data_IF_096016460598
#
_entry.id   IF_096016460598
#
_cell.length_a   1.000
_cell.length_b   1.000
_cell.length_c   1.000
_cell.angle_alpha   90.00
_cell.angle_beta   90.00
_cell.angle_gamma   90.00
#
_symmetry.space_group_name_H-M   'P 1'
#
loop_
_entity.id
_entity.type
_entity.pdbx_description
1 polymer ?
#
# COMPACT_ATOMS: atom_id res chain seq x y z
N UNK A 1 7.95 15.19 15.74
CA UNK A 1 7.50 13.62 15.55
C UNK A 1 8.73 13.22 15.75
N UNK A 2 8.83 11.43 16.68
CA UNK A 2 9.80 10.55 16.36
C UNK A 2 9.47 9.85 15.90
N UNK A 3 10.39 9.03 15.10
CA UNK A 3 10.49 7.62 14.12
C UNK A 3 10.31 6.91 14.63
N UNK A 4 10.01 6.08 14.35
CA UNK A 4 10.42 4.36 15.23
C UNK A 4 10.21 3.31 13.84
N UNK A 5 10.49 2.51 13.50
CA UNK A 5 11.02 1.39 12.46
C UNK A 5 10.92 0.36 13.05
N UNK A 6 9.59 -0.38 12.38
CA UNK A 6 8.32 -1.02 12.83
C UNK A 6 8.62 -2.85 11.75
N UNK A 7 8.04 -3.91 12.37
CA UNK A 7 8.08 -5.08 11.53
C UNK A 7 6.62 -4.69 11.06
N UNK A 8 6.53 -4.51 9.80
CA UNK A 8 5.27 -4.06 8.85
C UNK A 8 4.35 -5.98 8.51
N UNK A 9 5.00 -6.12 8.06
CA UNK A 9 4.07 -7.83 7.96
C UNK A 9 4.06 -8.20 9.15
N UNK A 10 4.85 -7.99 10.68
CA UNK A 10 4.03 -8.62 11.82
C UNK A 10 3.04 -7.82 12.20
N UNK A 11 2.80 -6.74 11.96
CA UNK A 11 1.52 -5.50 12.07
C UNK A 11 0.23 -6.46 11.35
N UNK A 12 0.91 -6.17 9.94
CA UNK A 12 -0.56 -6.58 9.05
C UNK A 12 -1.20 -8.36 9.77
N UNK A 13 -0.22 -8.86 10.07
CA UNK A 13 -0.55 -10.77 10.74
C UNK A 13 -0.90 -10.27 12.33
N UNK A 14 -1.02 -9.97 13.03
CA UNK A 14 -1.19 -9.70 14.00
C UNK A 14 -2.52 -8.39 14.90
N UNK A 15 -1.94 -7.25 14.55
CA UNK A 15 -2.49 -5.89 14.70
C UNK A 15 -3.80 -5.49 13.88
N UNK A 16 -2.97 -5.06 12.66
CA UNK A 16 -3.88 -4.50 11.51
C UNK A 16 -3.21 -5.35 10.39
N UNK A 17 -4.33 -5.76 9.54
CA UNK A 17 -4.01 -6.06 8.28
C UNK A 17 -3.69 -5.07 7.02
N UNK A 18 -4.62 -3.76 7.19
CA UNK A 18 -4.38 -2.68 6.78
C UNK A 18 -2.91 -1.24 6.81
N UNK A 19 -2.48 -2.11 7.81
CA UNK A 19 -1.10 -1.07 7.44
C UNK A 19 -0.11 -1.27 6.43
N UNK A 20 -0.17 -0.21 5.55
CA UNK A 20 0.69 -0.64 4.16
C UNK A 20 2.19 0.00 4.72
N UNK A 21 2.50 -0.08 5.38
CA UNK A 21 3.84 -0.04 5.69
C UNK A 21 4.61 1.45 6.62
N UNK A 22 3.72 2.50 6.43
CA UNK A 22 3.95 3.70 7.50
C UNK A 22 2.62 4.10 8.20
N UNK A 23 2.86 4.98 8.83
CA UNK A 23 1.49 5.66 9.52
C UNK A 23 1.47 6.10 10.78
N UNK A 24 1.13 7.38 11.04
CA UNK A 24 0.59 8.08 12.51
C UNK A 24 -0.14 7.66 13.71
N UNK A 25 -0.43 8.04 14.13
CA UNK A 25 -1.85 8.01 15.53
C UNK A 25 -3.12 8.75 14.63
N UNK A 26 -3.10 9.15 13.51
CA UNK A 26 -4.06 9.90 12.55
C UNK A 26 -4.75 8.64 12.00
N UNK A 27 -4.02 7.74 12.02
CA UNK A 27 -3.96 6.53 10.82
C UNK A 27 -4.50 5.49 11.55
N UNK A 28 -3.66 4.91 12.59
CA UNK A 28 -3.71 4.51 13.46
C UNK A 28 -4.06 4.01 15.04
N UNK A 29 -5.19 3.74 15.21
CA UNK A 29 -5.03 4.40 17.24
C UNK A 29 -4.26 3.58 18.08
N UNK A 30 -3.66 2.46 17.31
CA UNK A 30 -2.13 1.88 18.09
C UNK A 30 -1.04 2.48 18.48
N UNK A 31 -0.71 3.08 17.15
CA UNK A 31 0.64 4.18 16.97
C UNK A 31 0.09 5.33 18.38
N UNK A 32 1.35 5.72 18.97
CA UNK A 32 0.97 6.92 20.17
C UNK A 32 1.47 7.63 19.76
N UNK A 33 0.36 9.33 20.02
CA UNK A 33 0.72 10.09 19.46
C UNK A 33 1.82 11.33 19.77
N UNK A 34 2.37 11.55 18.26
CA UNK A 34 3.45 12.06 18.02
C UNK A 34 4.40 11.08 17.56
N UNK A 35 4.22 9.91 17.13
CA UNK A 35 5.43 9.15 16.40
C UNK A 35 4.70 8.74 14.96
N UNK A 36 5.57 8.62 14.32
CA UNK A 36 5.58 7.81 12.85
C UNK A 36 5.99 6.88 12.80
N UNK A 37 5.27 5.81 12.35
CA UNK A 37 5.86 4.78 12.08
C UNK A 37 6.03 4.14 10.82
N UNK A 38 7.17 3.29 10.70
CA UNK A 38 7.55 3.38 9.28
C UNK A 38 8.60 1.81 9.39
N UNK A 39 8.01 1.01 8.19
CA UNK A 39 8.82 -0.17 7.96
C UNK A 39 9.99 0.17 7.70
N UNK A 40 11.06 -0.98 8.60
CA UNK A 40 12.14 -1.11 8.62
C UNK A 40 12.79 -1.51 7.01
N UNK A 41 11.91 -1.77 5.98
CA UNK A 41 12.22 -2.03 4.70
C UNK A 41 12.20 -0.97 3.79
N UNK A 42 11.65 0.24 4.27
CA UNK A 42 11.48 1.62 3.93
C UNK A 42 12.01 2.41 4.59
N UNK A 43 13.32 2.65 5.23
CA UNK A 43 13.97 3.48 6.22
C UNK A 43 14.53 4.47 4.90
N UNK A 44 15.21 3.78 4.12
CA UNK A 44 15.66 5.04 3.25
C UNK A 44 14.68 5.75 2.80
N UNK A 45 13.58 6.15 2.72
CA UNK A 45 12.61 6.48 2.40
C UNK A 45 11.63 8.03 3.52
N UNK A 46 12.43 7.41 4.81
CA UNK A 46 11.47 8.07 5.95
C UNK A 46 11.75 9.35 5.88
N UNK A 47 12.87 10.07 5.02
CA UNK A 47 12.14 11.61 4.55
C UNK A 47 10.79 12.11 4.24
N UNK A 48 10.29 10.99 3.11
CA UNK A 48 9.32 11.26 2.23
C UNK A 48 7.98 11.18 3.14
N UNK A 49 8.06 10.17 3.93
CA UNK A 49 7.34 9.62 4.73
C UNK A 49 6.87 10.97 6.10
N UNK A 50 8.04 11.20 6.39
CA UNK A 50 7.64 12.32 7.24
C UNK A 50 7.34 13.88 7.05
N UNK A 51 7.52 13.71 5.32
CA UNK A 51 6.85 15.03 4.39
C UNK A 51 5.33 14.56 4.49
N UNK A 52 4.83 13.47 4.09
CA UNK A 52 3.84 13.34 3.89
C UNK A 52 3.21 13.43 5.06
N UNK A 53 3.45 13.12 6.50
CA UNK A 53 2.56 13.15 7.78
C UNK A 53 2.80 14.61 7.71
N UNK A 54 3.82 15.73 7.51
CA UNK A 54 3.79 17.07 7.58
C UNK A 54 2.44 17.64 6.67
N UNK A 55 2.52 16.69 5.56
CA UNK A 55 1.52 17.80 4.60
C UNK A 55 -0.12 17.11 5.11
N UNK A 56 -0.27 15.88 5.74
CA UNK A 56 -1.47 15.47 6.26
C UNK A 56 -1.95 16.26 7.15
N UNK A 57 -1.13 16.09 8.13
CA UNK A 57 -1.39 17.50 9.20
C UNK A 57 -1.76 18.94 8.98
N UNK A 58 -1.10 19.15 7.90
CA UNK A 58 -1.19 20.44 7.26
C UNK A 58 -3.06 20.87 6.78
N UNK A 59 -3.39 19.98 6.50
CA UNK A 59 -4.87 19.64 5.62
C UNK A 59 -5.56 18.86 6.03
N UNK A 60 -6.13 18.87 7.47
CA UNK A 60 -6.70 17.87 8.39
C UNK A 60 -8.12 17.74 8.21
N UNK A 61 -8.37 18.53 6.99
CA UNK A 61 -10.32 18.49 6.76
C UNK A 61 -10.19 17.76 5.44
N UNK A 62 -9.05 18.11 4.53
CA UNK A 62 -9.30 17.56 3.09
C UNK A 62 -9.72 16.25 3.05
N UNK A 63 -10.24 15.68 2.04
CA UNK A 63 -10.85 14.56 1.22
C UNK A 63 -9.31 13.79 1.22
N UNK A 64 -9.04 12.63 1.65
CA UNK A 64 -7.03 11.92 1.40
C UNK A 64 -7.16 11.92 -0.04
N UNK A 65 -7.97 11.67 -1.20
CA UNK A 65 -8.07 11.79 -2.58
C UNK A 65 -7.12 13.39 -3.15
N UNK A 66 -7.91 14.39 -2.43
CA UNK A 66 -6.90 16.09 -2.70
C UNK A 66 -5.64 15.62 -2.00
N UNK A 67 -5.19 15.18 -0.95
CA UNK A 67 -3.82 15.28 -0.08
C UNK A 67 -3.24 14.43 -1.44
N UNK A 68 -3.56 13.31 -1.60
CA UNK A 68 -2.55 12.70 -2.53
C UNK A 68 -2.08 13.26 -3.21
N UNK A 69 -3.26 13.61 -4.28
CA UNK A 69 -3.27 14.71 -5.38
C UNK A 69 -2.32 15.80 -5.26
N UNK A 70 -2.10 16.39 -4.25
CA UNK A 70 -1.25 17.48 -3.76
C UNK A 70 0.04 16.86 -3.50
N UNK A 71 0.22 15.54 -2.97
CA UNK A 71 1.54 15.05 -2.77
C UNK A 71 2.18 14.44 -3.67
N UNK A 72 1.10 13.75 -4.88
CA UNK A 72 2.01 13.55 -6.23
C UNK A 72 2.31 14.50 -6.62
N UNK A 73 2.17 15.61 -7.00
CA UNK A 73 2.51 16.87 -7.64
C UNK A 73 3.46 17.64 -6.69
N UNK A 74 3.80 17.43 -5.92
CA UNK A 74 4.96 18.57 -4.60
C UNK A 74 6.03 17.51 -4.17
N UNK A 75 5.81 15.96 -3.94
CA UNK A 75 7.21 15.21 -3.55
C UNK A 75 7.18 14.35 -4.31
N UNK A 76 6.94 13.95 -5.82
CA UNK A 76 7.64 13.60 -6.70
C UNK A 76 8.28 14.18 -7.95
N UNK A 77 9.10 13.70 -8.42
CA UNK A 77 9.61 14.13 -9.77
C UNK A 77 9.27 14.32 -10.94
N UNK A 78 8.05 13.40 -11.47
CA UNK A 78 7.66 13.07 -12.55
C UNK A 78 8.61 12.86 -13.45
N UNK A 79 9.76 12.50 -13.54
CA UNK A 79 10.91 12.28 -14.65
C UNK A 79 11.94 11.12 -14.43
N UNK A 80 11.63 10.12 -13.47
CA UNK A 80 11.76 8.67 -13.40
C UNK A 80 10.79 7.76 -14.15
N UNK A 81 11.87 7.23 -14.81
CA UNK A 81 11.15 5.56 -15.32
C UNK A 81 10.73 4.44 -13.87
N UNK A 82 9.80 3.73 -14.35
CA UNK A 82 9.48 3.03 -13.59
C UNK A 82 10.22 1.81 -13.37
N UNK A 83 10.84 1.05 -12.56
CA UNK A 83 11.61 0.30 -12.55
C UNK A 83 11.02 -1.17 -12.16
N UNK A 84 11.10 -1.73 -12.98
CA UNK A 84 9.89 -3.20 -13.32
C UNK A 84 11.25 -4.10 -13.14
N UNK A 85 10.82 -5.11 -11.71
CA UNK A 85 11.70 -6.30 -11.89
C UNK A 85 11.50 -7.40 -13.15
N UNK A 86 10.17 -7.69 -12.32
CA UNK A 86 9.73 -8.48 -12.96
C UNK A 86 8.42 -8.79 -14.31
N UNK A 87 8.36 -8.92 -14.91
CA UNK A 87 6.63 -9.53 -15.49
C UNK A 87 5.83 -10.65 -15.87
N UNK A 88 4.58 -11.16 -15.58
CA UNK A 88 3.94 -12.38 -15.19
C UNK A 88 3.31 -12.04 -16.06
N UNK A 89 2.45 -12.40 -17.10
CA UNK A 89 1.26 -12.78 -17.97
C UNK A 89 0.96 -13.81 -17.67
N UNK A 90 -0.72 -13.54 -17.35
CA UNK A 90 -1.70 -14.86 -17.36
C UNK A 90 -3.59 -14.44 -17.32
N UNK A 91 -3.82 -15.23 -18.70
CA UNK A 91 -5.16 -15.02 -18.97
C UNK A 91 -5.76 -13.75 -19.04
N UNK A 92 -4.83 -12.48 -19.75
CA UNK A 92 -5.21 -11.14 -20.12
C UNK A 92 -4.44 -10.42 -19.25
N UNK A 93 -4.17 -10.33 -18.37
CA UNK A 93 -3.71 -9.58 -16.74
C UNK A 93 -2.45 -10.07 -17.12
N UNK A 94 -1.77 -8.68 -16.63
CA UNK A 94 0.01 -8.72 -16.62
C UNK A 94 0.14 -8.06 -15.15
N UNK A 95 0.82 -8.95 -14.68
CA UNK A 95 1.19 -8.87 -12.92
C UNK A 95 2.82 -8.40 -13.02
N UNK A 96 3.05 -7.08 -12.56
CA UNK A 96 4.56 -6.71 -13.04
C UNK A 96 5.08 -6.47 -11.13
N UNK A 97 6.14 -7.06 -10.95
CA UNK A 97 6.66 -6.77 -10.12
C UNK A 97 7.57 -5.59 -10.09
N UNK A 98 7.04 -4.50 -9.12
CA UNK A 98 7.70 -3.33 -9.23
C UNK A 98 8.79 -2.68 -8.22
N UNK A 99 9.88 -2.10 -8.21
CA UNK A 99 10.58 -1.40 -7.39
C UNK A 99 10.02 -0.09 -6.62
N UNK A 100 8.90 -0.10 -5.67
CA UNK A 100 8.06 0.28 -5.82
C UNK A 100 8.62 1.84 -4.92
N UNK A 101 9.69 2.04 -4.96
CA UNK A 101 10.97 3.48 -4.41
C UNK A 101 10.60 3.90 -5.77
N UNK A 102 10.82 3.83 -6.81
CA UNK A 102 10.73 4.48 -8.09
C UNK A 102 9.64 4.66 -8.43
N UNK A 103 8.39 3.84 -8.06
CA UNK A 103 6.93 4.85 -8.48
C UNK A 103 6.60 5.95 -7.03
N UNK A 104 7.40 5.71 -6.14
CA UNK A 104 6.67 6.40 -4.80
C UNK A 104 7.96 8.04 -5.37
N UNK A 105 8.90 7.61 -6.18
CA UNK A 105 9.32 8.72 -6.30
C UNK A 105 9.17 9.29 -7.44
N UNK A 106 8.30 8.80 -8.45
CA UNK A 106 8.01 9.67 -9.73
C UNK A 106 6.82 9.44 -10.37
N UNK A 107 6.02 9.02 -9.03
CA UNK A 107 4.38 9.15 -9.62
C UNK A 107 3.70 9.22 -8.86
N UNK A 108 3.61 8.62 -7.32
CA UNK A 108 2.71 8.43 -6.41
C UNK A 108 3.45 7.97 -4.90
N UNK A 109 4.13 8.90 -4.09
CA UNK A 109 4.81 8.70 -2.90
C UNK A 109 3.70 8.16 -1.92
N UNK A 110 2.40 7.72 -2.32
CA UNK A 110 1.31 6.49 -1.28
C UNK A 110 1.47 4.97 -2.04
N UNK A 111 2.10 4.74 -3.33
CA UNK A 111 2.58 3.08 -3.53
C UNK A 111 3.79 2.83 -2.34
N UNK A 112 2.41 1.68 -1.68
CA UNK A 112 3.36 1.21 -0.84
C UNK A 112 3.41 -0.59 -1.01
N UNK A 113 2.33 -1.61 -1.12
CA UNK A 113 2.13 -2.85 -1.55
C UNK A 113 2.00 -3.22 -3.04
N UNK A 114 0.54 -2.50 -3.07
CA UNK A 114 0.07 -3.10 -4.58
C UNK A 114 -1.02 -2.13 -5.40
N UNK A 115 -1.50 -2.05 -6.39
CA UNK A 115 -2.28 -1.42 -7.11
C UNK A 115 -2.49 -1.93 -8.42
N UNK A 116 -3.63 -1.53 -8.47
CA UNK A 116 -4.29 -2.14 -10.48
C UNK A 116 -5.00 -0.92 -10.65
N UNK A 117 -5.28 -0.97 -12.00
CA UNK A 117 -5.08 -0.19 -13.58
C UNK A 117 -7.19 0.55 -13.08
N UNK A 118 -7.87 0.16 -12.37
CA UNK A 118 -8.94 0.71 -11.72
C UNK A 118 -8.96 1.30 -10.54
N UNK A 119 -8.26 1.27 -9.85
CA UNK A 119 -7.34 2.24 -8.97
C UNK A 119 -6.17 3.37 -8.82
N UNK A 120 -5.93 3.09 -9.22
CA UNK A 120 -4.56 4.06 -9.99
C UNK A 120 -4.56 4.47 -11.45
N UNK A 121 -4.54 5.29 -11.76
CA UNK A 121 -4.64 5.87 -13.28
C UNK A 121 -3.61 5.82 -14.07
N UNK A 122 -2.35 5.93 -13.15
CA UNK A 122 -1.17 6.00 -14.13
C UNK A 122 -0.52 4.10 -14.30
N UNK A 123 -1.47 3.29 -13.69
CA UNK A 123 -1.53 1.92 -13.88
C UNK A 123 -1.74 1.27 -15.17
N UNK A 124 -1.24 0.73 -16.06
CA UNK A 124 -2.01 0.33 -17.61
C UNK A 124 -3.32 -0.76 -17.64
N UNK A 125 -4.18 -0.43 -18.41
CA UNK A 125 -5.08 -1.37 -18.64
C UNK A 125 -4.15 -2.89 -18.30
N UNK A 126 -5.41 -3.43 -17.85
CA UNK A 126 -5.20 -4.85 -17.37
C UNK A 126 -3.80 -5.08 -16.79
N UNK A 127 -3.36 -4.42 -15.75
CA UNK A 127 -2.40 -4.77 -15.12
C UNK A 127 -2.24 -4.43 -13.55
N UNK A 128 -1.96 -5.56 -12.73
CA UNK A 128 -1.25 -5.17 -11.83
C UNK A 128 -0.10 -4.68 -10.90
N UNK A 129 0.29 -3.97 -10.18
CA UNK A 129 1.91 -3.65 -9.51
C UNK A 129 1.61 -4.39 -8.17
N UNK A 130 2.94 -5.19 -8.34
CA UNK A 130 3.67 -5.73 -6.62
C UNK A 130 4.61 -5.14 -6.27
N UNK A 131 4.59 -4.72 -5.15
CA UNK A 131 5.98 -4.07 -4.27
C UNK A 131 6.99 -5.41 -4.61
N UNK A 132 8.31 -5.29 -5.19
CA UNK A 132 9.15 -5.94 -5.11
C UNK A 132 9.60 -6.44 -4.28
N UNK A 133 10.03 -5.87 -3.16
CA UNK A 133 10.85 -5.73 -1.82
C UNK A 133 9.99 -6.84 -0.88
N UNK A 134 8.45 -7.04 -1.16
CA UNK A 134 8.07 -8.02 -0.45
C UNK A 134 8.46 -9.66 -0.20
N UNK A 135 8.40 -9.91 0.33
CA UNK A 135 8.80 -11.48 0.72
C UNK A 135 7.87 -12.37 -0.03
N UNK A 136 7.52 -13.54 -0.07
CA UNK A 136 6.93 -14.66 -1.05
C UNK A 136 5.72 -14.37 -0.58
N UNK A 137 5.23 -14.63 0.73
CA UNK A 137 4.03 -14.73 1.78
C UNK A 137 3.28 -13.58 1.41
N UNK A 138 3.98 -12.37 1.64
CA UNK A 138 3.59 -11.17 1.63
C UNK A 138 2.92 -10.14 -0.32
N UNK A 139 3.92 -10.94 -1.18
CA UNK A 139 3.44 -10.86 -2.54
C UNK A 139 2.20 -11.56 -2.57
N UNK A 140 2.12 -12.60 -2.06
CA UNK A 140 0.96 -13.60 -2.33
C UNK A 140 -0.57 -13.18 -1.98
N UNK A 141 -0.40 -12.72 -0.46
CA UNK A 141 -1.47 -11.59 0.08
C UNK A 141 -1.67 -10.87 -0.62
N UNK A 142 -1.04 -9.78 -1.07
CA UNK A 142 -0.83 -8.86 -1.53
C UNK A 142 -1.33 -8.79 -2.92
N UNK A 143 -1.31 -9.84 -3.76
CA UNK A 143 -2.06 -9.88 -5.09
C UNK A 143 -3.28 -10.78 -4.96
N UNK A 144 -3.06 -11.45 -3.67
CA UNK A 144 -4.54 -11.75 -3.93
C UNK A 144 -5.55 -10.78 -3.60
N UNK A 145 -5.00 -10.10 -2.63
CA UNK A 145 -5.74 -8.59 -2.39
C UNK A 145 -6.00 -7.93 -3.36
N UNK A 146 -5.20 -7.52 -4.67
CA UNK A 146 -5.43 -6.77 -6.04
C UNK A 146 -6.49 -7.47 -7.06
N UNK A 147 -5.90 -8.80 -6.57
CA UNK A 147 -6.80 -9.62 -7.72
C UNK A 147 -8.39 -9.45 -7.81
N UNK A 148 -8.32 -9.76 -6.00
CA UNK A 148 -9.91 -9.82 -5.54
C UNK A 148 -10.70 -8.28 -5.72
N UNK A 149 -10.32 -7.63 -5.19
CA UNK A 149 -10.53 -5.72 -5.45
C UNK A 149 -10.64 -5.69 -7.17
N UNK A 150 -9.64 -5.72 -7.75
CA UNK A 150 -10.45 -5.90 -8.92
C UNK A 150 -11.21 -6.63 -10.20
N UNK A 151 -11.70 -7.48 -9.36
CA UNK A 151 -12.31 -8.88 -9.67
C UNK A 151 -13.71 -8.32 -9.64
N UNK A 152 -13.75 -7.27 -8.65
CA UNK A 152 -15.29 -6.56 -7.96
C UNK A 152 -15.00 -5.81 -8.64
N UNK A 153 -14.39 -4.16 -8.71
CA UNK A 153 -14.73 -3.44 -9.06
C UNK A 153 -14.94 -3.68 -10.78
N UNK A 154 -14.21 -4.45 -11.68
CA UNK A 154 -15.05 -4.18 -12.91
C UNK A 154 -16.12 -4.72 -13.15
N UNK A 155 -16.80 -5.60 -11.84
CA UNK A 155 -18.41 -6.11 -11.72
C UNK A 155 -18.90 -4.74 -11.47
N UNK A 156 -18.45 -3.64 -11.31
CA UNK A 156 -19.51 -2.44 -10.74
C UNK A 156 -19.23 -2.22 -9.10
N UNK A 157 -18.55 -3.28 -8.75
CA UNK A 157 -19.07 -2.55 -7.09
C UNK A 157 -18.12 -1.21 -6.76
N UNK A 158 -18.34 -0.68 -5.77
CA UNK A 158 -17.31 0.35 -5.26
C UNK A 158 -16.23 -0.15 -5.12
N UNK A 159 -15.09 1.15 -4.80
CA UNK A 159 -14.19 0.80 -4.68
C UNK A 159 -14.11 0.43 -2.37
N UNK A 160 -15.20 1.41 -1.92
CA UNK A 160 -14.90 0.92 -0.83
C UNK A 160 -15.10 -0.89 -0.26
N UNK A 161 -16.09 -1.23 -1.21
CA UNK A 161 -17.20 -2.45 -0.76
C UNK A 161 -16.00 -3.40 -1.62
N UNK A 162 -15.00 -3.28 -2.53
CA UNK A 162 -14.23 -3.83 -2.91
C UNK A 162 -13.39 -4.00 -2.29
N UNK A 163 -12.59 -3.45 -1.67
CA UNK A 163 -11.27 -2.81 -0.55
C UNK A 163 -11.90 -3.87 0.73
N UNK A 164 -12.72 -4.04 1.28
CA UNK A 164 -13.51 -5.01 2.24
C UNK A 164 -13.22 -6.08 2.07
N UNK A 165 -14.38 -6.61 0.98
CA UNK A 165 -13.95 -7.96 0.11
C UNK A 165 -12.57 -8.50 0.56
N UNK A 166 -12.10 -7.80 -0.24
CA UNK A 166 -10.40 -7.84 -0.47
C UNK A 166 -9.50 -8.46 0.74
N UNK A 167 -9.43 -7.28 1.67
CA UNK A 167 -9.14 -7.28 3.29
C UNK A 167 -9.59 -8.94 4.13
N UNK A 168 -10.98 -9.40 3.84
CA UNK A 168 -11.67 -10.30 4.23
C UNK A 168 -10.78 -11.83 3.34
N UNK A 169 -10.42 -11.65 2.45
CA UNK A 169 -10.25 -12.50 1.50
C UNK A 169 -8.28 -12.91 1.77
N UNK A 170 -7.88 -11.28 2.29
CA UNK A 170 -6.01 -11.47 2.69
C UNK A 170 -6.18 -12.16 3.89
N UNK A 171 -6.98 -11.71 4.55
CA UNK A 171 -7.44 -12.37 6.60
C UNK A 171 -7.57 -13.88 6.40
N UNK A 172 -8.30 -14.33 5.73
CA UNK A 172 -8.46 -15.73 5.01
C UNK A 172 -7.20 -16.48 4.72
N UNK A 173 -6.31 -16.03 3.73
CA UNK A 173 -5.26 -16.32 3.27
C UNK A 173 -4.17 -16.76 4.58
N UNK A 174 -3.91 -15.72 4.80
CA UNK A 174 -3.56 -15.12 6.22
C UNK A 174 -3.27 -16.50 7.64
N UNK A 175 -4.46 -16.74 7.42
CA UNK A 175 -5.15 -17.68 8.94
C UNK A 175 -4.37 -19.15 8.20
N UNK A 176 -4.77 -18.90 6.96
CA UNK A 176 -4.62 -20.64 5.89
C UNK A 176 -2.97 -21.19 6.32
N UNK A 177 -2.79 -19.59 5.41
CA UNK A 177 -0.95 -20.34 5.74
C UNK A 177 -0.10 -19.90 7.19
N UNK A 178 -1.34 -20.12 8.49
CA UNK A 178 -0.79 -20.24 9.42
C UNK A 178 -0.10 -18.99 10.22
N UNK A 179 -0.64 -17.82 9.46
CA UNK A 179 0.76 -16.56 10.05
C UNK A 179 0.07 -15.32 10.37
N UNK A 180 -1.71 -15.53 10.95
CA UNK A 180 -2.68 -14.92 11.54
C UNK A 180 -3.06 -15.57 12.40
N UNK A 181 -2.47 -14.35 13.61
CA UNK A 181 -2.87 -15.05 15.03
C UNK A 181 -3.42 -13.46 15.52
N UNK A 182 -4.33 -13.26 14.85
CA UNK A 182 -4.97 -11.94 15.49
C UNK A 182 -5.80 -12.46 16.88
N UNK A 183 -5.34 -11.46 18.24
CA UNK A 183 -6.51 -12.10 19.20
C UNK A 183 -7.91 -11.64 19.10
N UNK A 184 -8.55 -12.61 19.41
CA UNK A 184 -10.17 -12.22 19.81
C UNK A 184 -9.82 -10.95 20.39
N UNK A 185 -10.43 -10.24 20.13
CA UNK A 185 -10.83 -8.91 21.14
C UNK A 185 -12.18 -9.18 21.78
#
# INVERSE_FOLDING_TARGET
MKTKFVDAENIRNTIETDFSGWGTAADFTFIPKGELWVDRQLKAETKLFSALARLERSLPKSPFRKIRQIAMRTLTDHSGDICVVETVRASGMTVRLIAGASVRASLDPYFLLGGHDLVYSYIPRNEIWVEARLNADERRSTLLHEIEERRLMKKGMSYADAHDYALAAERADRRRAGKAHFTRG
#
